data_IF_453645101206
#
_entry.id   IF_453645101206
#
_cell.length_a   1.000
_cell.length_b   1.000
_cell.length_c   1.000
_cell.angle_alpha   90.00
_cell.angle_beta   90.00
_cell.angle_gamma   90.00
#
_symmetry.space_group_name_H-M   'P 1'
#
loop_
_entity.id
_entity.type
_entity.pdbx_description
1 polymer ?
#
# COMPACT_ATOMS: atom_id res chain seq x y z
N UNK A 1 65.68 6.58 13.86
CA UNK A 1 65.06 8.06 15.19
C UNK A 1 63.91 8.72 14.48
N UNK A 2 62.58 7.97 14.90
CA UNK A 2 61.72 8.11 15.55
C UNK A 2 60.93 9.36 15.20
N UNK A 3 59.92 9.30 14.81
CA UNK A 3 58.59 9.19 15.83
C UNK A 3 57.03 8.35 15.62
N UNK A 4 56.85 8.03 16.87
CA UNK A 4 55.67 7.30 16.81
C UNK A 4 54.53 8.62 16.98
N UNK A 5 53.45 9.02 16.92
CA UNK A 5 52.06 9.55 17.86
C UNK A 5 50.94 9.09 17.15
N UNK A 6 50.65 7.64 18.01
CA UNK A 6 49.49 7.44 18.68
C UNK A 6 48.65 8.91 19.00
N UNK A 7 47.37 8.84 18.51
CA UNK A 7 46.54 9.96 19.30
C UNK A 7 45.11 9.58 19.23
N UNK A 8 44.57 8.36 19.72
CA UNK A 8 42.75 8.50 19.86
C UNK A 8 42.29 9.57 20.09
N UNK A 9 41.18 9.42 18.81
CA UNK A 9 40.04 10.24 19.15
C UNK A 9 38.85 9.80 18.65
N UNK A 10 38.27 9.10 20.49
CA UNK A 10 36.55 8.94 20.60
C UNK A 10 35.93 7.78 19.72
N UNK A 11 35.72 6.51 20.48
CA UNK A 11 34.57 6.06 20.61
C UNK A 11 33.36 6.61 20.52
N UNK A 12 33.05 7.27 19.44
CA UNK A 12 31.70 8.04 19.00
C UNK A 12 30.60 6.95 18.42
N UNK A 13 30.14 6.09 19.32
CA UNK A 13 28.74 5.41 18.80
C UNK A 13 28.52 5.09 17.69
N UNK A 14 28.84 3.97 17.06
CA UNK A 14 28.91 3.23 15.62
C UNK A 14 27.21 3.13 15.64
N UNK A 15 26.35 3.35 16.20
CA UNK A 15 24.54 3.00 16.13
C UNK A 15 24.36 4.25 15.51
N UNK A 16 24.44 5.62 16.17
CA UNK A 16 24.01 7.04 15.89
C UNK A 16 24.59 7.33 14.26
N UNK A 17 25.89 6.96 13.82
CA UNK A 17 26.15 6.99 12.82
C UNK A 17 25.22 6.51 11.38
N UNK A 18 24.91 4.84 11.54
CA UNK A 18 24.26 4.77 10.56
C UNK A 18 22.88 4.60 11.11
N UNK A 19 22.09 5.25 11.66
CA UNK A 19 21.12 6.08 11.86
C UNK A 19 20.76 7.48 10.24
N UNK A 20 21.58 8.27 11.04
CA UNK A 20 21.92 9.71 10.50
C UNK A 20 22.44 8.95 8.72
N UNK A 21 23.80 8.10 8.41
CA UNK A 21 23.70 8.23 6.76
C UNK A 21 22.29 6.85 6.87
N UNK A 22 21.44 6.23 7.36
CA UNK A 22 20.15 5.87 6.59
C UNK A 22 19.04 7.05 6.27
N UNK A 23 18.99 8.25 7.31
CA UNK A 23 18.26 8.92 6.77
C UNK A 23 18.50 9.94 5.86
N UNK A 24 20.30 10.01 5.47
CA UNK A 24 20.39 10.92 4.61
C UNK A 24 20.26 10.13 3.23
N UNK A 25 20.50 8.63 3.08
CA UNK A 25 20.25 7.65 2.10
C UNK A 25 18.77 7.90 1.84
N UNK A 26 17.84 7.71 3.17
CA UNK A 26 16.32 7.89 2.57
C UNK A 26 15.89 9.19 1.90
N UNK A 27 16.61 10.53 2.81
CA UNK A 27 16.26 11.70 1.70
C UNK A 27 16.82 11.65 0.18
N UNK A 28 18.16 11.00 -0.31
CA UNK A 28 18.43 10.85 -0.83
C UNK A 28 17.61 9.60 -2.34
N UNK A 29 16.80 9.58 -1.89
CA UNK A 29 15.42 8.48 -2.80
C UNK A 29 14.80 9.44 -3.88
N UNK A 30 14.55 9.71 -4.92
CA UNK A 30 14.09 10.94 -5.68
C UNK A 30 13.01 10.89 -5.56
N UNK A 31 11.88 10.35 -4.70
CA UNK A 31 10.57 10.31 -4.69
C UNK A 31 10.63 11.14 -3.23
N UNK A 32 11.18 11.01 -2.09
CA UNK A 32 11.13 11.39 -0.73
C UNK A 32 11.25 13.49 -0.70
N UNK A 33 12.44 13.63 -2.12
CA UNK A 33 12.15 14.91 -2.09
C UNK A 33 10.72 15.71 -2.46
N UNK A 34 9.75 15.21 -2.72
CA UNK A 34 8.65 15.25 -3.76
C UNK A 34 7.70 15.60 -2.33
N UNK A 35 7.88 15.10 -1.21
CA UNK A 35 7.15 14.61 0.23
C UNK A 35 6.32 16.25 0.67
N UNK A 36 7.48 17.31 0.86
CA UNK A 36 7.19 18.60 0.94
C UNK A 36 6.86 19.95 -0.14
N UNK A 37 7.25 19.39 -1.11
CA UNK A 37 7.54 19.89 -2.52
C UNK A 37 6.10 20.73 -2.33
N UNK A 38 5.61 21.94 -2.76
CA UNK A 38 4.77 22.40 -2.92
C UNK A 38 4.62 23.03 -4.35
N UNK A 39 5.29 22.59 -5.34
CA UNK A 39 5.61 22.88 -6.66
C UNK A 39 4.17 22.25 -7.12
N UNK A 40 3.45 23.38 -8.25
CA UNK A 40 2.64 23.22 -9.05
C UNK A 40 2.91 23.61 -10.95
N UNK A 41 2.49 22.23 -11.52
CA UNK A 41 3.01 22.86 -12.64
C UNK A 41 1.78 23.30 -12.96
N UNK A 42 1.80 24.12 -13.50
CA UNK A 42 1.14 24.89 -14.96
C UNK A 42 0.44 23.83 -16.23
N UNK A 43 -0.75 23.14 -15.58
CA UNK A 43 -0.77 22.53 -16.10
C UNK A 43 -1.06 20.86 -16.17
N UNK A 44 -0.77 20.52 -14.76
CA UNK A 44 -0.24 19.23 -14.22
C UNK A 44 -0.79 19.30 -13.61
N UNK A 45 -0.36 17.82 -12.94
CA UNK A 45 -0.72 17.52 -11.16
C UNK A 45 0.33 18.08 -10.33
N UNK A 46 -0.33 18.85 -8.95
CA UNK A 46 0.93 19.20 -8.19
C UNK A 46 1.88 17.87 -7.58
N UNK A 47 2.89 17.96 -7.20
CA UNK A 47 3.68 17.68 -6.03
C UNK A 47 2.53 16.71 -4.97
N UNK A 48 2.17 15.55 -4.61
CA UNK A 48 1.44 14.92 -3.72
C UNK A 48 2.06 13.72 -2.59
N UNK A 49 1.58 14.23 -1.53
CA UNK A 49 1.48 12.69 -0.56
C UNK A 49 0.70 12.02 -0.19
N UNK A 50 0.30 11.12 -0.91
CA UNK A 50 -0.67 9.52 -0.69
C UNK A 50 -0.95 9.45 1.14
N UNK A 51 0.24 9.75 1.80
CA UNK A 51 0.22 8.76 3.04
C UNK A 51 1.09 7.31 2.87
N UNK A 52 1.78 7.11 1.94
CA UNK A 52 2.53 6.22 1.48
C UNK A 52 3.70 6.34 0.64
N UNK A 53 3.38 7.25 -0.99
CA UNK A 53 4.61 7.43 -1.45
C UNK A 53 4.40 9.29 -1.83
N UNK A 54 5.81 9.81 -2.04
CA UNK A 54 5.54 10.85 -2.19
C UNK A 54 5.64 11.26 -3.66
N UNK A 55 4.30 11.50 -4.61
CA UNK A 55 4.84 12.01 -6.08
C UNK A 55 5.08 12.95 -6.55
N UNK A 56 6.17 13.37 -7.57
CA UNK A 56 6.62 14.45 -7.92
C UNK A 56 5.38 15.32 -9.01
N UNK A 57 5.64 16.68 -9.21
CA UNK A 57 4.89 17.02 -10.44
C UNK A 57 4.93 16.29 -11.79
N UNK A 58 3.87 16.15 -12.20
CA UNK A 58 3.53 15.62 -13.47
C UNK A 58 2.57 15.91 -14.19
N UNK A 59 3.08 16.31 -16.03
CA UNK A 59 2.12 17.12 -17.03
C UNK A 59 0.96 15.86 -16.92
N UNK A 60 -0.24 16.94 -16.92
CA UNK A 60 -1.78 16.38 -17.88
C UNK A 60 -1.85 15.25 -18.53
N UNK A 61 -2.11 14.00 -18.51
CA UNK A 61 -2.02 12.83 -19.51
C UNK A 61 -0.68 11.77 -18.79
N UNK A 62 0.28 12.24 -18.40
CA UNK A 62 1.30 11.14 -18.09
C UNK A 62 1.10 10.23 -16.76
N UNK A 63 2.01 8.94 -16.64
CA UNK A 63 1.75 8.31 -15.82
C UNK A 63 3.65 8.17 -15.14
N UNK A 64 3.80 8.33 -14.07
CA UNK A 64 4.29 8.46 -12.97
C UNK A 64 4.23 7.05 -12.81
N UNK A 65 5.76 5.97 -12.21
CA UNK A 65 5.93 4.80 -11.75
C UNK A 65 7.04 5.26 -10.44
N UNK A 66 6.78 4.62 -9.81
CA UNK A 66 7.79 4.47 -8.31
C UNK A 66 8.35 3.08 -7.74
N UNK A 67 9.37 2.96 -7.22
CA UNK A 67 9.25 1.23 -6.71
C UNK A 67 8.43 1.64 -5.44
N UNK A 68 7.86 0.55 -4.76
CA UNK A 68 7.11 0.02 -4.17
C UNK A 68 8.30 0.53 -2.55
N UNK A 69 7.35 0.76 -1.80
CA UNK A 69 8.16 1.42 -0.22
C UNK A 69 8.15 -0.21 0.86
N UNK A 70 9.82 -0.57 0.77
CA UNK A 70 10.33 -1.92 1.28
C UNK A 70 9.93 -2.17 2.87
N UNK A 71 9.15 -0.79 3.30
CA UNK A 71 9.13 -1.55 4.89
C UNK A 71 7.57 -1.93 5.33
N UNK A 72 6.83 -1.75 4.17
CA UNK A 72 5.50 -2.85 4.61
C UNK A 72 5.41 -4.02 4.37
N UNK A 73 4.72 -4.61 5.45
CA UNK A 73 5.13 -5.98 5.44
C UNK A 73 3.69 -6.30 3.84
N UNK A 74 4.26 -7.16 3.58
CA UNK A 74 3.96 -8.08 2.21
C UNK A 74 3.76 -7.48 1.09
N UNK A 75 4.53 -6.51 1.09
CA UNK A 75 4.99 -5.75 -0.24
C UNK A 75 6.42 -6.04 -0.86
N UNK A 76 6.12 -5.98 -2.26
CA UNK A 76 8.03 -6.43 -3.15
C UNK A 76 8.56 -5.12 -3.24
N UNK A 77 9.99 -5.02 -3.16
CA UNK A 77 10.72 -4.30 -2.83
C UNK A 77 11.24 -3.53 -4.25
N UNK A 78 10.72 -5.31 -5.28
CA UNK A 78 11.18 -5.60 -6.97
C UNK A 78 10.16 -4.97 -7.75
N UNK A 79 9.26 -4.21 -7.26
CA UNK A 79 7.43 -3.82 -7.75
C UNK A 79 7.34 -2.59 -8.18
N UNK A 80 6.70 -1.72 -8.56
CA UNK A 80 6.48 -0.43 -8.91
C UNK A 80 4.97 -0.12 -8.47
N UNK A 81 4.89 0.76 -7.96
CA UNK A 81 3.49 1.54 -8.03
C UNK A 81 3.23 2.77 -9.37
N UNK A 82 2.36 2.50 -9.98
CA UNK A 82 1.91 3.26 -10.86
C UNK A 82 0.36 4.10 -10.30
N UNK A 83 1.05 5.59 -11.16
CA UNK A 83 -0.29 6.52 -10.58
C UNK A 83 -0.35 7.53 -12.32
N UNK A 84 -1.14 7.96 -12.04
CA UNK A 84 -1.82 8.51 -13.86
C UNK A 84 -2.28 9.88 -13.10
N UNK A 85 -1.85 10.89 -14.41
CA UNK A 85 -2.04 12.45 -14.16
C UNK A 85 -3.15 12.40 -15.60
N UNK A 86 -4.58 13.06 -14.54
CA UNK A 86 -5.80 13.04 -15.42
C UNK A 86 -5.16 14.06 -16.62
N UNK A 87 -5.80 13.88 -17.45
CA UNK A 87 -5.84 15.70 -18.80
C UNK A 87 -6.17 16.65 -17.74
N UNK A 88 -7.52 16.41 -16.79
CA UNK A 88 -7.72 17.88 -15.70
C UNK A 88 -7.27 18.23 -14.88
N UNK A 89 -5.66 17.87 -14.94
CA UNK A 89 -4.73 18.00 -14.01
C UNK A 89 -4.85 17.43 -12.35
N UNK A 90 -5.77 16.64 -12.53
CA UNK A 90 -6.49 15.42 -11.08
C UNK A 90 -5.36 14.28 -10.92
N UNK A 91 -5.07 14.38 -10.04
CA UNK A 91 -4.73 12.45 -9.29
C UNK A 91 -5.33 11.17 -9.24
N UNK A 92 -5.07 10.44 -10.20
CA UNK A 92 -5.95 9.14 -10.10
C UNK A 92 -5.45 8.43 -8.74
N UNK A 93 -6.12 7.55 -8.65
CA UNK A 93 -6.14 6.49 -7.60
C UNK A 93 -4.34 5.68 -7.70
N UNK A 94 -3.29 5.63 -6.82
CA UNK A 94 -2.21 4.71 -7.45
C UNK A 94 -2.76 3.56 -7.35
N UNK A 95 -1.75 2.68 -8.23
CA UNK A 95 -2.14 1.05 -8.30
C UNK A 95 -1.30 0.35 -6.92
N UNK A 96 -1.74 0.80 -5.71
CA UNK A 96 -0.70 -0.49 -5.03
C UNK A 96 -0.84 -1.83 -5.17
N UNK A 97 -2.05 -2.14 -5.97
CA UNK A 97 -2.35 -3.45 -5.71
C UNK A 97 -0.83 -4.02 -6.19
N UNK A 98 -0.35 -3.41 -7.38
CA UNK A 98 0.97 -4.02 -8.17
C UNK A 98 1.98 -3.97 -6.95
N UNK A 99 1.83 -3.80 -5.41
CA UNK A 99 2.92 -3.86 -4.86
C UNK A 99 2.86 -5.09 -3.80
N UNK A 100 2.10 -5.48 -3.30
CA UNK A 100 1.71 -7.34 -3.13
C UNK A 100 2.73 -8.22 -3.39
N UNK A 101 3.49 -8.98 -2.95
CA UNK A 101 3.75 -10.10 -2.88
C UNK A 101 3.09 -10.84 -3.92
N UNK A 102 3.50 -11.59 -4.26
CA UNK A 102 3.18 -12.62 -4.97
C UNK A 102 2.44 -14.00 -4.24
N UNK A 103 2.91 -13.98 -3.21
CA UNK A 103 2.44 -15.26 -1.94
C UNK A 103 0.93 -14.23 -1.00
N UNK A 104 0.99 -12.97 -0.73
CA UNK A 104 0.51 -12.38 -0.33
C UNK A 104 -1.14 -12.08 -1.44
N UNK A 105 -0.50 -11.95 -2.70
CA UNK A 105 -2.15 -12.18 -3.80
C UNK A 105 -3.04 -13.33 -3.82
N UNK A 106 -2.15 -14.45 -3.66
CA UNK A 106 -2.16 -15.79 -3.83
C UNK A 106 -3.13 -15.88 -2.10
N UNK A 107 -2.94 -15.93 -1.54
CA UNK A 107 -3.60 -15.54 0.12
C UNK A 107 -4.76 -14.81 -0.08
N UNK A 108 -4.54 -13.46 -0.17
CA UNK A 108 -6.64 -13.10 -0.93
C UNK A 108 -7.40 -14.08 -1.63
N UNK A 109 -6.31 -14.56 -2.76
CA UNK A 109 -7.19 -15.27 -3.87
C UNK A 109 -7.62 -16.61 -3.21
N UNK A 110 -7.29 -17.45 -2.04
CA UNK A 110 -7.70 -18.62 -1.59
C UNK A 110 -8.92 -17.93 -0.70
N UNK A 111 -8.50 -17.11 0.06
CA UNK A 111 -9.01 -16.63 0.98
C UNK A 111 -10.69 -15.93 0.69
N UNK A 112 -10.83 -15.16 -0.39
CA UNK A 112 -11.70 -14.90 -1.34
C UNK A 112 -12.44 -16.01 -1.67
N UNK A 113 -11.91 -16.99 -2.23
CA UNK A 113 -12.76 -18.41 -2.73
C UNK A 113 -13.22 -19.36 -1.87
N UNK A 114 -12.75 -19.35 -0.39
CA UNK A 114 -13.39 -19.87 0.76
C UNK A 114 -14.54 -18.92 1.04
N UNK A 115 -14.74 -17.36 1.45
CA UNK A 115 -15.72 -16.52 1.86
C UNK A 115 -17.12 -17.10 0.70
N UNK A 116 -16.39 -16.97 -0.57
CA UNK A 116 -17.91 -17.24 -1.41
C UNK A 116 -17.76 -18.76 -1.30
N UNK A 117 -17.43 -19.55 -0.91
CA UNK A 117 -18.07 -21.26 -0.41
C UNK A 117 -18.75 -20.63 0.71
N UNK A 118 -18.68 -20.26 1.64
CA UNK A 118 -19.30 -20.28 3.09
C UNK A 118 -20.29 -19.47 2.81
N UNK A 119 -20.24 -18.15 2.36
CA UNK A 119 -21.63 -17.40 1.60
C UNK A 119 -22.48 -18.22 1.01
N UNK A 120 -22.50 -19.17 -0.03
CA UNK A 120 -23.18 -19.87 -1.03
C UNK A 120 -23.73 -20.86 -0.04
N UNK A 121 -23.08 -21.50 1.58
CA UNK A 121 -23.67 -22.42 2.07
C UNK A 121 -24.48 -21.88 3.13
N UNK A 122 -24.34 -20.63 3.24
CA UNK A 122 -25.08 -20.07 4.38
C UNK A 122 -26.41 -19.60 3.62
N UNK A 123 -26.27 -19.09 2.20
CA UNK A 123 -27.40 -18.48 1.80
C UNK A 123 -28.32 -19.60 1.58
N UNK A 124 -28.16 -20.96 1.07
CA UNK A 124 -29.04 -21.62 1.00
C UNK A 124 -29.71 -21.97 2.68
N UNK A 125 -28.58 -22.65 3.48
CA UNK A 125 -29.17 -22.68 4.81
C UNK A 125 -30.21 -21.71 5.60
N UNK A 126 -30.21 -20.61 5.36
CA UNK A 126 -31.45 -19.37 5.28
C UNK A 126 -32.26 -19.61 4.90
N UNK A 127 -32.39 -19.77 3.16
CA UNK A 127 -33.67 -19.98 2.69
C UNK A 127 -34.07 -21.13 2.95
N UNK A 128 -33.28 -22.56 3.28
CA UNK A 128 -34.18 -23.72 3.88
C UNK A 128 -34.95 -23.52 5.10
N UNK A 129 -34.04 -22.47 6.02
CA UNK A 129 -34.97 -22.46 7.12
C UNK A 129 -36.10 -21.67 7.11
N UNK A 130 -35.99 -20.41 6.20
CA UNK A 130 -37.09 -19.73 6.31
C UNK A 130 -38.11 -20.23 5.94
N UNK A 131 -38.26 -21.11 4.40
CA UNK A 131 -39.41 -21.98 3.87
C UNK A 131 -40.08 -22.93 4.78
N UNK A 132 -38.67 -23.48 5.67
CA UNK A 132 -40.08 -24.66 6.69
C UNK A 132 -40.99 -23.91 7.65
N UNK A 133 -39.80 -22.68 7.92
CA UNK A 133 -40.65 -21.59 9.48
C UNK A 133 -41.85 -21.37 8.59
N UNK A 134 -41.87 -20.49 7.76
CA UNK A 134 -43.16 -20.68 6.83
C UNK A 134 -44.13 -21.12 6.67
N UNK A 135 -43.73 -22.75 6.03
CA UNK A 135 -44.82 -23.78 6.12
C UNK A 135 -45.28 -23.89 7.54
N UNK A 136 -44.57 -23.96 8.52
CA UNK A 136 -44.50 -24.49 9.86
C UNK A 136 -45.81 -23.51 10.09
N UNK A 137 -45.60 -21.90 10.29
CA UNK A 137 -46.70 -20.89 10.70
C UNK A 137 -48.19 -21.06 9.82
N UNK A 138 -48.02 -21.36 8.74
CA UNK A 138 -49.17 -21.25 7.92
C UNK A 138 -50.02 -22.93 8.37
N UNK A 139 -49.28 -23.83 9.03
CA UNK A 139 -50.19 -25.31 9.89
C UNK A 139 -50.72 -24.81 10.74
N UNK A 140 -49.86 -24.22 11.82
CA UNK A 140 -50.50 -23.69 13.46
C UNK A 140 -51.39 -22.53 13.08
N UNK A 141 -51.12 -21.74 11.96
CA UNK A 141 -52.60 -21.02 11.95
C UNK A 141 -53.74 -21.20 11.87
N UNK A 142 -53.54 -22.51 9.96
CA UNK A 142 -54.79 -23.38 9.86
C UNK A 142 -55.15 -24.47 10.55
N UNK A 143 -54.61 -24.82 11.55
CA UNK A 143 -54.95 -25.95 12.80
C UNK A 143 -56.22 -24.99 13.77
N UNK A 144 -57.10 -24.52 13.42
CA UNK A 144 -58.41 -24.26 14.15
C UNK A 144 -58.96 -24.96 14.91
#
# INVERSE_FOLDING_TARGET
MADLKDSNLELGNDSEIAQADFLLTLSSSPSFQWCNATEVLSGGCPAHFDGTLCWSPTPSGETLNLSCPGDLPHYSTHKFVFRTCSPEGTWQPAAYLGCFSDNYLEYIQIMSRSLRKIKRVSFIGYSTSLVLLIAAFILLVSLK
#
